data_IF_007112142497
#
_entry.id   IF_007112142497
#
_cell.length_a   1.000
_cell.length_b   1.000
_cell.length_c   1.000
_cell.angle_alpha   90.00
_cell.angle_beta   90.00
_cell.angle_gamma   90.00
#
_symmetry.space_group_name_H-M   'P 1'
#
loop_
_entity.id
_entity.type
_entity.pdbx_description
1 polymer ?
#
# COMPACT_ATOMS: atom_id res chain seq x y z
N UNK A 1 0.56 -5.30 17.50
CA UNK A 1 0.14 -4.23 16.26
C UNK A 1 1.73 -3.73 15.73
N UNK A 2 1.47 -3.70 14.52
CA UNK A 2 2.51 -2.90 13.76
C UNK A 2 2.16 -1.41 13.08
N UNK A 3 2.76 -0.35 13.38
CA UNK A 3 2.30 0.68 12.18
C UNK A 3 2.39 0.79 10.95
N UNK A 4 1.42 0.57 10.39
CA UNK A 4 2.24 1.13 8.56
C UNK A 4 2.07 2.04 7.66
N UNK A 5 3.02 2.72 7.24
CA UNK A 5 2.50 3.85 6.37
C UNK A 5 2.50 3.15 4.53
N UNK A 6 1.16 3.09 3.74
CA UNK A 6 1.10 2.44 2.60
C UNK A 6 1.00 3.45 1.39
N UNK A 7 1.86 3.84 0.95
CA UNK A 7 2.05 4.73 -0.51
C UNK A 7 1.57 4.16 -1.98
N UNK A 8 1.18 4.51 -2.80
CA UNK A 8 0.27 3.73 -3.93
C UNK A 8 0.38 4.85 -5.17
N UNK A 9 0.31 4.08 -6.49
CA UNK A 9 -0.53 5.24 -7.19
C UNK A 9 -0.61 3.94 -8.45
N UNK A 10 -2.61 4.24 -8.47
CA UNK A 10 -3.00 3.07 -9.47
C UNK A 10 -2.81 4.10 -11.19
N UNK A 11 -2.78 3.61 -11.81
CA UNK A 11 -2.43 3.97 -13.06
C UNK A 11 -3.80 4.52 -13.99
N UNK A 12 -3.80 6.34 -14.45
CA UNK A 12 -5.05 6.30 -14.66
C UNK A 12 -4.90 6.13 -16.18
N UNK A 13 -5.93 5.35 -16.08
CA UNK A 13 -6.53 4.30 -17.09
C UNK A 13 -7.87 4.26 -17.34
N UNK A 14 -8.47 3.91 -18.44
CA UNK A 14 -10.17 3.83 -18.64
C UNK A 14 -10.72 2.66 -17.14
N UNK A 15 -9.80 1.81 -16.35
CA UNK A 15 -10.15 0.98 -15.39
C UNK A 15 -9.68 1.48 -14.08
N UNK A 16 -8.60 2.62 -14.02
CA UNK A 16 -8.29 3.20 -12.97
C UNK A 16 -9.96 3.16 -11.60
N UNK A 17 -10.56 3.91 -11.94
CA UNK A 17 -11.79 4.02 -10.84
C UNK A 17 -12.14 2.58 -10.57
N UNK A 18 -12.34 1.61 -11.12
CA UNK A 18 -12.74 0.72 -10.41
C UNK A 18 -11.79 -0.23 -9.92
N UNK A 19 -10.45 0.02 -9.95
CA UNK A 19 -9.10 -0.45 -9.29
C UNK A 19 -8.81 0.48 -8.29
N UNK A 20 -9.19 1.69 -8.29
CA UNK A 20 -8.64 1.89 -6.86
C UNK A 20 -10.12 2.47 -5.97
N UNK A 21 -11.33 2.42 -6.14
CA UNK A 21 -12.18 1.94 -5.14
C UNK A 21 -12.18 0.80 -4.64
N UNK A 22 -11.68 -0.56 -5.44
CA UNK A 22 -11.35 -1.87 -5.02
C UNK A 22 -10.10 -1.81 -4.08
N UNK A 23 -9.21 -0.87 -4.43
CA UNK A 23 -8.04 -1.35 -3.78
C UNK A 23 -8.27 -0.57 -1.82
N UNK A 24 -9.04 0.94 -1.79
CA UNK A 24 -8.81 1.65 -1.08
C UNK A 24 -10.19 0.96 -0.04
N UNK A 25 -11.36 0.32 -0.33
CA UNK A 25 -11.94 -0.32 0.29
C UNK A 25 -11.46 -2.31 0.85
N UNK A 26 -10.39 -2.38 0.11
CA UNK A 26 -9.78 -3.76 0.71
C UNK A 26 -8.53 -2.91 1.99
N UNK A 27 -8.10 -2.17 1.85
CA UNK A 27 -7.21 -1.29 2.74
C UNK A 27 -8.01 -0.94 3.92
N UNK A 28 -9.28 -0.75 3.61
CA UNK A 28 -10.34 -0.10 4.83
C UNK A 28 -10.23 -1.20 5.63
N UNK A 29 -10.76 -2.76 4.75
CA UNK A 29 -11.09 -3.90 5.62
C UNK A 29 -9.76 -4.93 5.79
N UNK A 30 -8.67 -4.34 5.46
CA UNK A 30 -7.34 -5.41 6.45
C UNK A 30 -7.32 -4.32 7.48
N UNK A 31 -7.22 -2.88 7.45
CA UNK A 31 -6.83 -2.19 8.76
C UNK A 31 -8.21 -2.23 9.76
N UNK A 32 -9.02 -3.21 10.16
CA UNK A 32 -10.20 -3.41 10.65
C UNK A 32 -11.31 -2.57 10.77
N UNK A 33 -11.34 -2.10 9.26
CA UNK A 33 -12.90 -1.11 8.94
C UNK A 33 -13.15 0.45 8.69
N UNK A 34 -14.00 1.19 8.78
CA UNK A 34 -13.63 2.42 8.60
C UNK A 34 -13.47 3.14 9.77
N UNK A 35 -12.60 4.56 9.42
CA UNK A 35 -12.13 5.34 10.65
C UNK A 35 -10.90 4.81 11.37
N UNK A 36 -10.47 3.53 10.58
CA UNK A 36 -9.71 3.02 11.07
C UNK A 36 -8.05 3.22 10.15
N UNK A 37 -8.25 4.07 9.23
CA UNK A 37 -6.83 4.33 8.37
C UNK A 37 -7.32 5.82 8.25
N UNK A 38 -5.53 6.13 8.40
CA UNK A 38 -5.72 8.03 8.05
C UNK A 38 -5.72 8.66 6.71
N UNK A 39 -6.43 9.29 6.00
CA UNK A 39 -5.93 8.69 4.31
C UNK A 39 -6.74 10.40 4.02
N UNK A 40 -6.22 11.26 4.66
CA UNK A 40 -6.51 12.85 4.24
C UNK A 40 -5.95 13.08 3.02
N UNK A 41 -4.63 12.87 2.56
CA UNK A 41 -3.75 12.88 1.18
C UNK A 41 -3.82 12.00 0.26
N UNK A 42 -3.74 12.43 -0.79
CA UNK A 42 -4.28 11.47 -1.88
C UNK A 42 -3.05 10.11 -2.17
N UNK A 43 -3.64 9.49 -2.16
CA UNK A 43 -2.15 7.70 -2.33
C UNK A 43 -1.86 7.97 -1.12
N UNK A 44 -1.67 8.07 0.15
CA UNK A 44 -1.29 7.87 1.16
C UNK A 44 -2.18 7.54 2.65
N UNK A 45 -1.95 6.67 2.97
CA UNK A 45 -2.30 5.50 3.79
C UNK A 45 -1.78 5.57 5.24
N UNK A 46 -1.84 5.49 6.61
CA UNK A 46 -1.52 5.34 7.66
C UNK A 46 -2.27 4.66 8.97
N UNK A 47 -2.12 3.31 8.93
CA UNK A 47 -2.88 2.51 9.92
C UNK A 47 -1.84 1.07 10.65
N UNK A 48 -2.88 0.92 11.90
CA UNK A 48 -2.06 -0.19 12.65
C UNK A 48 -2.90 -2.04 11.55
N UNK A 49 -1.81 -2.57 12.25
CA UNK A 49 -2.05 -3.93 12.02
C UNK A 49 -1.71 -5.15 12.37
N UNK A 50 -2.18 -5.97 12.97
CA UNK A 50 -1.35 -7.56 13.28
C UNK A 50 -0.59 -8.22 12.18
N UNK A 51 0.33 -7.46 11.49
CA UNK A 51 1.32 -8.04 10.21
C UNK A 51 2.37 -7.93 9.78
N UNK A 52 2.41 -8.06 9.10
CA UNK A 52 4.04 -7.63 8.44
C UNK A 52 3.87 -6.85 6.64
N UNK A 53 4.73 -5.93 6.53
CA UNK A 53 4.72 -5.42 5.32
C UNK A 53 4.43 -6.30 4.17
N UNK A 54 5.52 -7.30 4.41
CA UNK A 54 4.97 -8.68 2.87
C UNK A 54 3.70 -9.18 3.21
N UNK A 55 2.81 -9.33 3.95
CA UNK A 55 1.80 -9.87 4.03
C UNK A 55 0.69 -8.99 3.55
N UNK A 56 0.76 -7.87 4.56
CA UNK A 56 -0.18 -6.23 3.93
C UNK A 56 0.01 -6.51 2.56
N UNK A 57 0.99 -6.08 1.88
CA UNK A 57 1.29 -5.89 0.20
C UNK A 57 0.63 -7.70 -0.70
N UNK A 58 0.57 -8.68 0.24
CA UNK A 58 -0.09 -9.86 -0.68
C UNK A 58 -1.44 -9.74 -0.52
N UNK A 59 -1.85 -9.10 0.28
CA UNK A 59 -3.53 -8.97 0.86
C UNK A 59 -3.82 -8.33 0.15
N UNK A 60 -3.19 -7.15 -0.30
CA UNK A 60 -3.87 -5.96 -1.26
C UNK A 60 -3.96 -6.44 -2.34
N UNK A 61 -2.50 -7.04 -3.15
CA UNK A 61 -2.70 -7.05 -4.22
C UNK A 61 -3.66 -8.68 -4.46
N UNK A 62 -3.81 -9.41 -4.10
CA UNK A 62 -4.33 -10.50 -4.03
C UNK A 62 -6.09 -10.38 -3.96
N UNK A 63 -6.43 -9.32 -2.77
CA UNK A 63 -7.52 -8.96 -2.86
C UNK A 63 -8.60 -8.00 -3.49
N UNK A 64 -8.14 -6.81 -3.88
CA UNK A 64 -8.22 -6.12 -4.64
C UNK A 64 -8.18 -6.42 -6.16
N UNK A 65 -8.82 -5.10 -6.73
CA UNK A 65 -8.30 -5.28 -8.31
C UNK A 65 -7.24 -4.79 -8.75
N UNK A 66 -6.18 -4.32 -8.39
CA UNK A 66 -4.98 -3.73 -7.97
C UNK A 66 -3.96 -4.73 -9.34
N UNK A 67 -3.56 -4.08 -10.06
CA UNK A 67 -2.75 -4.77 -11.47
C UNK A 67 -1.18 -4.49 -11.18
N UNK A 68 -0.67 -5.27 -10.96
CA UNK A 68 0.94 -5.18 -10.75
C UNK A 68 1.63 -4.85 -12.59
N UNK A 69 0.94 -4.30 -13.08
CA UNK A 69 1.61 -4.64 -14.27
C UNK A 69 1.63 -3.01 -14.58
N UNK A 70 0.96 -2.16 -14.12
CA UNK A 70 0.17 -0.84 -13.80
C UNK A 70 0.24 0.09 -12.78
N UNK A 71 -0.31 -0.33 -11.56
CA UNK A 71 -0.09 -0.19 -10.49
C UNK A 71 1.12 -0.54 -9.37
N UNK A 72 1.13 0.13 -8.58
CA UNK A 72 2.30 0.44 -7.41
C UNK A 72 1.88 0.97 -6.07
N UNK A 73 2.67 0.24 -5.32
CA UNK A 73 2.39 0.16 -3.74
C UNK A 73 3.48 -0.10 -3.30
N UNK A 74 3.89 0.74 -2.27
CA UNK A 74 4.77 0.30 -1.29
C UNK A 74 4.72 0.72 0.26
N UNK A 75 4.62 -0.31 1.17
CA UNK A 75 4.38 -0.61 2.60
C UNK A 75 5.52 -0.42 3.28
N UNK A 76 5.55 0.55 4.09
CA UNK A 76 6.45 0.66 5.27
C UNK A 76 5.75 0.01 6.36
N UNK A 77 6.68 -0.78 7.07
CA UNK A 77 6.46 -0.98 8.70
C UNK A 77 7.41 -0.60 9.39
N UNK A 78 7.16 1.07 9.73
CA UNK A 78 7.61 1.66 10.43
C UNK A 78 8.24 1.35 11.95
N UNK A 79 7.73 0.07 12.52
CA UNK A 79 8.33 -0.04 14.15
C UNK A 79 9.62 -1.15 13.46
N UNK A 80 9.17 -2.06 12.58
CA UNK A 80 10.38 -2.98 12.36
C UNK A 80 11.16 -2.50 11.81
N UNK A 81 11.09 -1.45 10.60
CA UNK A 81 11.91 -0.08 10.01
C UNK A 81 12.60 -1.54 8.43
N UNK A 82 11.01 -2.10 8.13
CA UNK A 82 10.98 -3.01 6.98
C UNK A 82 10.11 -2.39 5.40
N UNK A 83 10.40 -2.39 4.74
CA UNK A 83 9.36 -2.36 3.31
C UNK A 83 9.39 -3.28 2.42
N UNK A 84 7.72 -3.43 2.18
CA UNK A 84 7.45 -4.38 0.74
C UNK A 84 7.02 -3.35 -0.34
N UNK A 85 7.34 -4.07 -1.42
CA UNK A 85 6.61 -3.46 -2.61
C UNK A 85 5.94 -4.31 -3.36
N UNK A 86 5.06 -3.84 -4.32
CA UNK A 86 4.53 -4.48 -5.74
C UNK A 86 4.20 -3.59 -6.35
N UNK A 87 4.18 -3.98 -7.86
CA UNK A 87 4.37 -3.42 -9.33
C UNK A 87 5.80 -2.93 -9.86
N UNK A 88 5.82 -2.33 -10.78
CA UNK A 88 7.13 -1.67 -11.20
C UNK A 88 8.20 -0.40 -10.51
N UNK A 89 8.61 -0.88 -9.68
CA UNK A 89 9.13 0.00 -8.62
C UNK A 89 10.44 0.76 -9.50
N UNK A 90 10.31 1.44 -10.05
CA UNK A 90 11.30 2.56 -10.92
C UNK A 90 12.14 2.90 -9.69
N UNK A 91 13.59 3.40 -10.17
CA UNK A 91 14.82 3.82 -8.57
C UNK A 91 14.76 2.74 -7.09
N UNK A 92 14.25 1.74 -7.55
CA UNK A 92 14.61 1.30 -6.16
C UNK A 92 15.82 1.69 -5.10
N UNK A 93 16.86 1.81 -5.98
CA UNK A 93 18.24 2.22 -5.53
C UNK A 93 18.13 3.15 -4.46
N UNK A 94 16.76 4.32 -4.86
CA UNK A 94 16.54 5.60 -4.47
C UNK A 94 15.75 5.24 -2.87
N UNK A 95 14.87 4.43 -3.26
CA UNK A 95 13.99 4.12 -1.87
C UNK A 95 14.77 3.52 -0.85
N UNK A 96 15.44 2.74 -0.95
CA UNK A 96 16.15 2.19 -0.05
C UNK A 96 17.29 3.16 0.52
N UNK A 97 18.07 4.05 -0.33
CA UNK A 97 18.66 5.18 0.44
C UNK A 97 18.06 5.75 1.08
N UNK A 98 17.16 6.08 0.81
CA UNK A 98 16.03 7.67 1.57
C UNK A 98 15.00 7.15 2.67
N UNK A 99 15.06 5.32 2.36
CA UNK A 99 14.30 5.17 3.74
C UNK A 99 15.47 4.78 4.86
N UNK A 100 16.29 4.46 4.99
CA UNK A 100 17.65 4.16 5.06
C UNK A 100 17.48 2.62 5.99
N UNK A 101 16.33 1.80 5.39
CA UNK A 101 16.45 0.58 5.33
C UNK A 101 15.69 0.33 4.03
#
# INVERSE_FOLDING_TARGET
MAHFILTFRIASDSGYQTRYESFVETVEKFAGGPGKVWDQTTSFYVFEAESTAQAVVSHLYLKSAFDSTKDVMVVIDVDRRVKATKGQIEYEVLLTKYLGF
#
